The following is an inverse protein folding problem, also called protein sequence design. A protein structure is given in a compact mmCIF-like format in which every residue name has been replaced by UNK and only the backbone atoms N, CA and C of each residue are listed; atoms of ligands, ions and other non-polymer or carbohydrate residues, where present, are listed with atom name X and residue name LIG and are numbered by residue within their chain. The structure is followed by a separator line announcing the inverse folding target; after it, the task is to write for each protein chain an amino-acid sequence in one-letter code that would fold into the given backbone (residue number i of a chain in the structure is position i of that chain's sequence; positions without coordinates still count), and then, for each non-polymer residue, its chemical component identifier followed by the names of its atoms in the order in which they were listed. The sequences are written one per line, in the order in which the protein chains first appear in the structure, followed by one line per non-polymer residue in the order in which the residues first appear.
data_IF_690545355326
#
_entry.id   IF_690545355326
#
_cell.length_a   1.000
_cell.length_b   1.000
_cell.length_c   1.000
_cell.angle_alpha   90.00
_cell.angle_beta   90.00
_cell.angle_gamma   90.00
#
_symmetry.space_group_name_H-M   'P 1'
#
loop_
_entity.id
_entity.type
_entity.pdbx_description
1 polymer ?
#
# COMPACT_ATOMS: atom_id res chain seq x y z
N UNK A 1 7.48 14.16 22.65
CA UNK A 1 8.38 13.39 22.28
C UNK A 1 8.74 13.99 21.17
N UNK A 2 10.11 14.67 21.16
CA UNK A 2 10.62 15.45 19.56
C UNK A 2 10.68 14.18 18.65
N UNK A 3 10.35 14.64 17.51
CA UNK A 3 10.69 13.46 16.09
C UNK A 3 11.93 13.68 16.42
N UNK A 4 13.17 12.15 16.01
CA UNK A 4 14.43 12.45 16.39
C UNK A 4 14.91 13.45 14.81
N UNK A 5 15.51 14.60 15.14
CA UNK A 5 16.70 14.62 14.62
C UNK A 5 17.40 14.08 13.91
N UNK A 6 17.63 14.42 12.53
CA UNK A 6 18.35 13.40 12.09
C UNK A 6 18.43 11.67 11.28
N UNK A 7 17.41 11.64 10.81
CA UNK A 7 17.31 10.54 9.92
C UNK A 7 18.03 10.60 8.52
N UNK A 8 19.18 10.31 8.78
CA UNK A 8 20.12 10.44 7.78
C UNK A 8 19.79 9.12 6.78
N UNK A 9 19.04 9.76 5.66
CA UNK A 9 18.47 8.51 5.02
C UNK A 9 20.02 8.13 4.28
N UNK A 10 20.49 7.16 4.06
CA UNK A 10 21.15 6.23 3.38
C UNK A 10 21.10 6.07 1.82
N UNK A 11 21.88 6.87 1.08
CA UNK A 11 21.66 7.03 -0.47
C UNK A 11 21.71 5.10 -0.56
N UNK A 12 20.22 5.02 -1.24
CA UNK A 12 20.04 3.70 -2.19
C UNK A 12 19.49 2.96 -1.16
N UNK A 13 18.22 2.53 -1.36
CA UNK A 13 17.79 1.15 -0.71
C UNK A 13 18.16 0.00 0.02
N UNK A 14 18.17 0.72 1.19
CA UNK A 14 17.96 -0.44 2.28
C UNK A 14 16.19 -0.24 2.02
N UNK A 15 15.30 -0.90 1.47
CA UNK A 15 14.12 -0.93 1.64
C UNK A 15 13.80 -1.90 2.92
N UNK A 16 13.38 -1.69 4.20
CA UNK A 16 13.28 -2.40 5.42
C UNK A 16 12.01 -3.01 5.37
N UNK A 17 11.56 -4.88 4.96
CA UNK A 17 10.71 -5.07 4.19
C UNK A 17 9.98 -5.09 5.83
N UNK A 18 10.36 -4.37 7.10
CA UNK A 18 9.38 -4.39 8.25
C UNK A 18 7.94 -3.85 8.10
N UNK A 19 8.24 -2.90 7.59
CA UNK A 19 6.29 -2.31 7.27
C UNK A 19 5.50 -2.60 6.78
N UNK A 20 5.14 -3.79 6.08
CA UNK A 20 4.15 -4.68 5.87
C UNK A 20 3.68 -5.64 6.69
N UNK A 21 4.06 -5.78 7.85
CA UNK A 21 3.80 -6.87 8.63
C UNK A 21 2.70 -6.55 9.52
N UNK A 22 1.76 -7.43 10.12
CA UNK A 22 0.55 -7.17 11.66
C UNK A 22 1.19 -7.55 12.32
N UNK A 23 1.89 -8.64 12.70
CA UNK A 23 3.04 -8.99 13.43
C UNK A 23 4.30 -9.88 13.03
N UNK A 24 5.15 -9.49 13.74
CA UNK A 24 6.22 -10.11 13.53
C UNK A 24 7.30 -10.46 14.92
N UNK A 25 7.33 -12.06 14.91
CA UNK A 25 7.90 -12.36 15.66
C UNK A 25 9.37 -12.54 15.35
N UNK A 26 10.09 -11.96 15.90
CA UNK A 26 11.75 -11.88 16.17
C UNK A 26 11.71 -12.24 17.04
N UNK A 27 12.18 -13.28 17.52
CA UNK A 27 12.60 -13.88 18.77
C UNK A 27 13.30 -12.78 19.49
N UNK A 28 14.55 -12.25 19.04
CA UNK A 28 15.53 -11.16 19.92
C UNK A 28 14.97 -10.12 20.51
N UNK A 29 13.61 -9.67 20.08
CA UNK A 29 13.50 -8.31 20.03
C UNK A 29 11.75 -8.43 20.41
N UNK A 30 11.16 -8.83 20.99
CA UNK A 30 9.70 -9.53 21.37
C UNK A 30 8.98 -8.33 21.94
N UNK A 31 9.09 -7.66 22.09
CA UNK A 31 8.42 -6.29 22.86
C UNK A 31 8.17 -5.18 22.43
N UNK A 32 8.70 -4.93 20.93
CA UNK A 32 8.31 -4.21 19.87
C UNK A 32 7.98 -4.32 18.74
N UNK A 33 6.83 -4.87 18.23
CA UNK A 33 6.32 -5.78 17.11
C UNK A 33 6.35 -3.98 15.88
N UNK A 34 6.43 -4.55 14.67
CA UNK A 34 6.78 -3.38 13.56
C UNK A 34 5.29 -2.19 13.60
N UNK A 35 5.41 -0.93 13.55
CA UNK A 35 4.10 0.11 13.53
C UNK A 35 3.56 -0.52 12.22
N UNK A 36 1.98 0.17 12.24
CA UNK A 36 1.17 -0.08 11.17
C UNK A 36 1.53 0.92 9.98
N UNK A 37 1.79 -0.01 9.19
CA UNK A 37 2.52 0.52 7.79
C UNK A 37 1.53 1.62 7.52
N UNK A 38 0.75 1.81 7.26
CA UNK A 38 0.07 2.91 6.42
C UNK A 38 -0.62 3.72 7.48
N UNK A 39 -0.24 3.82 8.74
CA UNK A 39 -0.26 4.78 9.71
C UNK A 39 0.90 5.44 9.55
N UNK A 40 2.04 4.75 9.72
CA UNK A 40 2.97 5.21 9.88
C UNK A 40 3.43 6.28 8.18
N UNK A 41 2.60 5.64 7.27
CA UNK A 41 3.44 6.33 6.11
C UNK A 41 2.30 7.69 5.71
N UNK A 42 1.58 7.19 6.40
CA UNK A 42 0.54 8.75 6.65
C UNK A 42 1.19 9.66 7.14
N UNK A 43 1.79 9.74 8.64
CA UNK A 43 2.87 10.34 8.85
C UNK A 43 4.02 11.30 8.37
N UNK A 44 4.54 9.77 7.77
CA UNK A 44 5.79 10.25 6.52
C UNK A 44 5.17 11.35 5.10
N UNK A 45 4.42 11.12 4.84
CA UNK A 45 3.56 11.72 3.94
C UNK A 45 3.31 13.13 4.27
N UNK A 46 3.24 13.05 5.26
CA UNK A 46 2.67 14.68 6.16
C UNK A 46 4.17 15.50 6.30
N UNK A 47 5.04 14.42 6.58
CA UNK A 47 6.24 15.17 6.77
C UNK A 47 7.79 15.25 6.09
N UNK A 48 7.67 14.93 4.83
CA UNK A 48 8.72 14.69 3.55
C UNK A 48 8.05 15.45 2.50
N UNK A 49 8.76 16.19 1.71
CA UNK A 49 8.57 16.68 0.62
C UNK A 49 9.61 16.23 -0.94
N UNK A 50 10.70 15.53 -0.34
CA UNK A 50 11.63 15.15 -1.74
C UNK A 50 11.84 13.62 -1.98
N UNK A 51 11.37 13.07 -0.84
CA UNK A 51 11.42 11.35 -0.92
C UNK A 51 9.97 10.56 -1.64
N UNK A 52 10.30 9.65 -2.77
CA UNK A 52 8.93 8.64 -3.49
C UNK A 52 8.93 7.94 -1.84
N UNK A 53 7.55 7.98 -1.44
CA UNK A 53 7.07 6.80 -0.16
C UNK A 53 6.37 5.94 -1.08
N UNK A 54 6.31 4.59 -0.43
CA UNK A 54 5.25 3.16 -0.36
C UNK A 54 5.28 2.05 0.66
N UNK A 55 4.70 1.49 0.52
CA UNK A 55 4.73 -0.25 1.24
C UNK A 55 5.72 -0.98 -0.18
N UNK A 56 6.48 -1.59 0.29
CA UNK A 56 7.35 -2.90 -0.25
C UNK A 56 7.13 -4.17 0.46
N UNK A 57 5.84 -4.65 0.06
CA UNK A 57 4.75 -4.56 -0.09
C UNK A 57 3.53 -4.48 0.90
N UNK A 58 2.76 -4.24 0.06
CA UNK A 58 1.35 -3.93 1.11
C UNK A 58 0.71 -5.68 0.49
N UNK A 59 0.31 -6.45 1.88
CA UNK A 59 -0.09 -7.71 1.56
C UNK A 59 -2.02 -7.54 1.33
N UNK A 60 -1.62 -8.11 -0.10
CA UNK A 60 -3.37 -7.99 -0.59
C UNK A 60 -4.68 -8.36 0.42
N UNK A 61 -4.14 -9.52 1.23
CA UNK A 61 -5.02 -10.25 1.81
C UNK A 61 -5.53 -9.38 3.27
N UNK A 62 -4.83 -8.46 3.70
CA UNK A 62 -4.96 -8.00 4.69
C UNK A 62 -6.14 -6.73 4.77
N UNK A 63 -6.75 -6.26 3.70
CA UNK A 63 -7.35 -5.17 3.60
C UNK A 63 -8.58 -5.52 2.45
N UNK A 64 -9.33 -4.75 2.44
CA UNK A 64 -10.69 -4.91 1.30
C UNK A 64 -9.74 -3.87 0.01
N UNK A 65 -9.49 -4.27 -1.22
CA UNK A 65 -9.46 -4.23 -2.17
C UNK A 65 -9.47 -2.01 -2.41
N UNK A 66 -10.49 -1.87 -2.52
CA UNK A 66 -10.43 -0.39 -2.03
C UNK A 66 -10.56 0.54 -1.13
N UNK A 67 -10.53 -0.02 -0.01
CA UNK A 67 -9.66 0.44 1.39
C UNK A 67 -8.16 0.93 0.97
N UNK A 68 -7.54 -0.50 0.10
CA UNK A 68 -6.27 -0.08 -0.16
C UNK A 68 -6.16 0.75 -1.38
N UNK A 69 -6.96 1.12 -2.33
CA UNK A 69 -7.18 2.57 -3.36
C UNK A 69 -6.92 3.27 -3.01
N UNK A 70 -8.22 3.51 -1.59
CA UNK A 70 -7.89 4.78 -0.83
C UNK A 70 -7.25 5.71 0.23
N UNK A 71 -6.23 4.71 0.44
CA UNK A 71 -5.81 5.13 1.80
C UNK A 71 -4.20 5.33 0.90
N UNK A 72 -3.70 4.60 -0.29
CA UNK A 72 -3.14 5.12 -1.35
C UNK A 72 -2.98 6.41 -2.10
N UNK A 73 -4.77 6.32 -2.46
CA UNK A 73 -4.64 8.01 -2.82
C UNK A 73 -4.97 9.20 -1.82
N UNK A 74 -4.96 8.92 -0.65
CA UNK A 74 -4.84 9.94 0.21
C UNK A 74 -3.61 10.01 0.58
N UNK A 75 -2.60 9.06 0.61
CA UNK A 75 -1.31 9.27 0.70
C UNK A 75 -0.30 9.89 -0.04
N UNK A 76 -0.75 9.92 -1.41
CA UNK A 76 -0.74 10.69 -2.53
C UNK A 76 -0.99 12.16 -2.54
N UNK A 77 -2.03 12.35 -1.86
CA UNK A 77 -2.60 13.80 -2.00
C UNK A 77 -2.06 14.60 -0.87
N UNK A 78 -1.77 13.87 0.35
CA UNK A 78 -0.76 14.01 1.10
C UNK A 78 0.62 14.71 1.48
N UNK A 79 1.23 13.72 0.17
CA UNK A 79 2.34 13.97 -0.46
C UNK A 79 2.86 14.55 -1.44
N UNK A 80 1.84 15.10 -1.68
CA UNK A 80 2.07 15.85 -2.92
C UNK A 80 2.52 14.97 -4.42
N UNK A 81 2.03 13.73 -4.56
CA UNK A 81 2.27 12.68 -5.75
C UNK A 81 3.69 12.17 -4.94
N UNK A 82 3.97 11.93 -4.47
CA UNK A 82 5.01 11.29 -3.60
C UNK A 82 4.88 9.64 -3.57
N UNK A 83 3.41 8.89 -3.65
CA UNK A 83 3.14 7.62 -3.71
C UNK A 83 3.30 6.37 -4.52
N UNK A 84 4.16 5.61 -4.16
CA UNK A 84 4.45 4.24 -5.06
C UNK A 84 3.85 2.96 -4.25
N UNK A 85 2.34 2.58 -4.62
CA UNK A 85 1.48 1.24 -3.92
C UNK A 85 2.42 0.19 -4.42
N UNK A 86 3.07 0.05 -3.58
CA UNK A 86 3.38 -1.94 -3.95
C UNK A 86 2.40 -2.91 -2.72
N UNK A 87 2.09 -3.37 -4.00
CA UNK A 87 1.03 -4.61 -3.34
C UNK A 87 1.25 -6.04 -3.97
N UNK A 88 1.46 -6.91 -2.54
CA UNK A 88 1.61 -8.67 -2.80
C UNK A 88 0.70 -9.44 -2.32
N UNK A 89 0.92 -10.70 -2.46
CA UNK A 89 -0.05 -11.56 -2.41
C UNK A 89 -0.19 -12.11 -0.85
N UNK A 90 0.90 -11.72 -0.43
CA UNK A 90 1.33 -12.22 1.02
C UNK A 90 1.97 -13.53 1.16
N UNK A 91 2.95 -14.09 2.30
CA UNK A 91 3.27 -15.15 2.44
C UNK A 91 3.49 -16.10 3.27
N UNK A 92 3.04 -15.06 4.54
CA UNK A 92 3.51 -15.58 6.60
C UNK A 92 1.60 -15.51 6.80
N UNK A 93 1.68 -17.52 6.31
CA UNK A 93 0.30 -17.60 6.82
C UNK A 93 0.04 -17.66 8.67
N UNK A 94 0.97 -18.00 9.62
CA UNK A 94 0.95 -17.68 10.89
C UNK A 94 0.25 -16.49 11.33
N UNK A 95 0.82 -15.22 10.38
CA UNK A 95 -0.04 -13.93 10.76
C UNK A 95 -1.33 -13.58 10.46
N UNK A 96 -1.57 -14.03 9.01
CA UNK A 96 -2.96 -14.50 8.61
C UNK A 96 -3.41 -15.15 9.82
N UNK A 97 -3.54 -16.21 10.00
CA UNK A 97 -4.49 -17.26 10.71
C UNK A 97 -4.56 -16.19 12.00
N UNK A 98 -3.87 -15.65 12.98
CA UNK A 98 -3.47 -15.30 14.14
C UNK A 98 -4.64 -13.99 14.15
N UNK A 99 -4.81 -13.25 12.91
CA UNK A 99 -5.89 -12.37 12.78
C UNK A 99 -7.33 -12.54 12.25
N UNK A 100 -7.11 -13.97 11.71
CA UNK A 100 -8.94 -14.70 11.47
C UNK A 100 -8.83 -14.35 9.42
N UNK A 101 -7.93 -13.90 8.82
CA UNK A 101 -7.19 -13.63 7.64
C UNK A 101 -6.89 -14.85 6.54
N UNK A 102 -8.27 -15.14 5.71
CA UNK A 102 -8.12 -16.64 5.14
C UNK A 102 -6.45 -16.24 4.28
N UNK A 103 -5.62 -17.20 4.47
CA UNK A 103 -4.32 -17.49 3.76
C UNK A 103 -4.52 -18.25 2.04
N UNK A 104 -5.84 -19.20 2.22
CA UNK A 104 -5.98 -19.87 0.87
C UNK A 104 -6.47 -19.00 -0.65
N UNK A 105 -6.15 -19.52 -1.58
CA UNK A 105 -6.06 -18.63 -2.69
C UNK A 105 -5.72 -17.23 -3.24
N UNK A 106 -4.38 -17.17 -2.26
CA UNK A 106 -3.68 -16.09 -1.82
C UNK A 106 -3.46 -15.49 -3.61
N UNK A 107 -3.11 -16.62 -4.50
CA UNK A 107 -2.63 -15.71 -5.50
C UNK A 107 -4.27 -15.20 -6.25
N UNK A 108 -4.78 -15.76 -6.15
CA UNK A 108 -6.39 -15.07 -7.01
C UNK A 108 -7.14 -13.86 -5.92
N UNK A 109 -6.72 -14.12 -5.03
CA UNK A 109 -7.03 -13.06 -4.01
C UNK A 109 -6.43 -11.56 -4.54
N UNK A 110 -5.19 -12.28 -4.52
CA UNK A 110 -3.85 -10.61 -5.16
C UNK A 110 -4.43 -9.71 -6.31
N UNK A 111 -4.77 -11.15 -7.95
CA UNK A 111 -5.32 -10.94 -9.07
C UNK A 111 -6.52 -10.66 -8.62
N UNK A 112 -7.55 -10.56 -8.13
CA UNK A 112 -8.54 -9.92 -8.68
C UNK A 112 -8.64 -8.99 -7.14
N UNK A 113 -7.81 -8.55 -6.28
CA UNK A 113 -7.98 -7.06 -5.44
C UNK A 113 -6.92 -6.03 -5.98
N UNK A 114 -5.76 -6.83 -6.90
CA UNK A 114 -4.86 -5.80 -8.04
C UNK A 114 -5.88 -5.12 -9.05
N UNK A 115 -6.49 -5.71 -9.47
CA UNK A 115 -7.42 -5.74 -10.50
C UNK A 115 -8.41 -4.32 -10.67
N UNK A 116 -8.82 -4.46 -9.02
CA UNK A 116 -9.61 -3.12 -8.54
C UNK A 116 -9.16 -2.27 -8.29
N UNK A 117 -7.69 -2.42 -7.45
CA UNK A 117 -6.98 -1.40 -7.06
C UNK A 117 -6.25 -0.46 -8.33
N UNK A 118 -5.75 -1.22 -9.18
CA UNK A 118 -5.83 -0.48 -10.20
C UNK A 118 -6.30 0.68 -10.99
N UNK A 119 -7.83 -0.26 -11.57
CA UNK A 119 -8.76 0.35 -12.11
C UNK A 119 -9.59 1.27 -11.20
N UNK A 120 -9.72 1.32 -10.01
CA UNK A 120 -10.00 2.75 -9.60
C UNK A 120 -8.70 3.57 -8.98
N UNK A 121 -7.81 3.27 -8.57
CA UNK A 121 -6.55 4.53 -9.20
C UNK A 121 -6.63 5.33 -10.33
N UNK A 122 -6.90 4.41 -11.63
CA UNK A 122 -6.86 4.68 -13.10
C UNK A 122 -8.29 6.12 -12.84
N UNK A 123 -9.35 5.87 -11.74
CA UNK A 123 -9.83 6.86 -11.83
C UNK A 123 -11.44 6.08 -12.66
N UNK A 124 -11.57 5.03 -12.86
CA UNK A 124 -12.30 3.85 -13.35
C UNK A 124 -13.66 4.38 -12.47
N UNK A 125 -15.34 3.72 -13.72
CA UNK A 125 -16.29 3.09 -12.10
C UNK A 125 -15.76 1.74 -12.61
N UNK A 126 -15.48 1.33 -11.28
CA UNK A 126 -15.24 -0.47 -11.52
C UNK A 126 -16.57 -1.27 -10.97
N UNK A 127 -17.00 -2.09 -11.47
CA UNK A 127 -17.55 -3.11 -11.50
C UNK A 127 -17.39 -4.21 -12.08
N UNK A 128 -16.79 -5.34 -10.88
CA UNK A 128 -16.45 -6.31 -10.95
C UNK A 128 -17.04 -7.34 -9.97
N UNK A 129 -17.40 -8.65 -10.45
CA UNK A 129 -18.20 -9.75 -9.75
C UNK A 129 -16.78 -11.10 -9.81
N UNK A 130 -16.11 -10.54 -8.76
CA UNK A 130 -14.82 -11.79 -8.88
C UNK A 130 -15.64 -13.02 -7.48
N UNK A 131 -14.85 -14.04 -7.76
CA UNK A 131 -15.18 -15.24 -6.66
C UNK A 131 -14.40 -15.06 -5.14
N UNK A 132 -13.60 -14.33 -5.25
CA UNK A 132 -13.28 -13.53 -4.04
C UNK A 132 -13.25 -11.95 -3.63
N UNK A 133 -13.68 -11.35 -4.49
CA UNK A 133 -13.97 -9.36 -4.00
C UNK A 133 -15.00 -9.39 -5.35
N UNK A 134 -15.65 -8.83 -4.57
CA UNK A 134 -16.92 -7.73 -5.70
C UNK A 134 -16.67 -6.15 -5.40
N UNK A 135 -16.92 -5.54 -6.50
CA UNK A 135 -17.12 -4.11 -6.36
C UNK A 135 -18.52 -4.11 -7.38
N UNK A 136 -19.28 -3.38 -7.05
CA UNK A 136 -20.07 -2.84 -7.84
C UNK A 136 -20.67 -1.27 -8.05
N UNK A 137 -20.29 -0.75 -9.10
CA UNK A 137 -20.56 0.83 -9.44
C UNK A 137 -19.05 1.97 -8.53
N UNK A 138 -17.99 0.93 -7.63
CA UNK A 138 -17.29 1.27 -6.97
C UNK A 138 -16.28 3.04 -7.89
N UNK A 139 -16.56 4.19 -7.18
CA UNK A 139 -15.39 4.90 -7.58
C UNK A 139 -14.36 5.34 -6.37
N UNK A 140 -13.49 5.94 -6.70
CA UNK A 140 -12.35 6.86 -5.95
C UNK A 140 -12.37 7.98 -5.81
N UNK A 141 -12.51 8.58 -4.71
CA UNK A 141 -12.83 9.93 -4.97
C UNK A 141 -11.90 10.78 -3.47
N UNK A 142 -10.59 11.73 -3.41
CA UNK A 142 -10.77 12.68 -5.13
C UNK A 142 -10.11 11.60 -5.97
N UNK A 143 -10.01 11.76 -7.34
CA UNK A 143 -9.45 11.12 -9.08
C UNK A 143 -7.99 11.04 -8.41
N UNK A 144 -7.31 10.36 -8.61
CA UNK A 144 -5.61 11.11 -9.03
C UNK A 144 -5.81 11.63 -9.85
N UNK A 145 -4.77 12.17 -10.53
CA UNK A 145 -4.75 13.46 -11.45
C UNK A 145 -3.71 12.69 -12.33
N UNK A 146 -3.26 11.47 -12.63
CA UNK A 146 -2.83 10.57 -13.77
C UNK A 146 -3.23 8.96 -13.37
N UNK A 147 -2.93 8.55 -14.34
CA UNK A 147 -3.30 7.02 -14.58
C UNK A 147 -2.04 5.99 -14.10
N UNK A 148 -1.94 5.48 -13.18
CA UNK A 148 -0.64 4.91 -12.73
C UNK A 148 -0.07 3.72 -14.09
N UNK A 149 1.04 3.71 -13.73
CA UNK A 149 1.86 2.37 -15.20
C UNK A 149 2.09 1.40 -13.44
N UNK A 150 2.41 0.01 -14.34
CA UNK A 150 2.56 -0.64 -13.44
C UNK A 150 4.29 -1.30 -13.56
N UNK A 151 4.76 -1.35 -12.60
CA UNK A 151 5.94 -2.33 -12.95
C UNK A 151 5.86 -3.65 -12.19
N UNK A 152 6.46 -4.34 -12.35
CA UNK A 152 6.70 -6.23 -12.06
C UNK A 152 7.71 -5.96 -10.79
N UNK A 153 7.72 -6.49 -9.86
CA UNK A 153 9.06 -6.90 -8.79
C UNK A 153 8.88 -8.15 -8.52
N UNK A 154 8.60 -8.97 -9.43
CA UNK A 154 8.98 -10.49 -9.25
C UNK A 154 7.58 -11.31 -9.76
N UNK A 155 7.21 -12.31 -9.49
CA UNK A 155 6.02 -13.41 -8.99
C UNK A 155 5.23 -12.63 -7.76
N UNK A 156 4.41 -12.15 -7.85
CA UNK A 156 2.87 -11.98 -6.89
C UNK A 156 3.35 -10.36 -6.33
N UNK A 157 4.50 -9.70 -6.87
CA UNK A 157 4.25 -8.42 -6.23
C UNK A 157 4.28 -7.41 -7.54
N UNK A 158 3.47 -6.53 -7.47
CA UNK A 158 3.37 -4.97 -8.53
C UNK A 158 3.45 -3.92 -7.75
N UNK A 159 3.66 -2.91 -8.23
CA UNK A 159 3.95 -1.71 -7.90
C UNK A 159 3.22 -0.79 -8.92
N UNK A 160 2.91 0.39 -8.19
CA UNK A 160 1.82 1.56 -9.07
C UNK A 160 2.08 3.13 -8.46
N UNK A 161 2.73 3.45 -9.24
CA UNK A 161 3.31 5.19 -8.91
C UNK A 161 1.65 5.63 -9.00
N UNK A 162 1.53 6.15 -7.50
CA UNK A 162 0.35 6.66 -7.78
C UNK A 162 -0.02 8.28 -7.96
N UNK A 163 -0.51 8.81 -8.80
CA UNK A 163 0.09 10.23 -9.96
C UNK A 163 0.74 11.36 -9.03
N UNK A 164 1.97 11.93 -9.33
CA UNK A 164 1.46 13.44 -9.01
C UNK A 164 -0.12 14.53 -9.64
N UNK A 165 -0.31 14.87 -8.12
CA UNK A 165 -1.31 16.50 -9.01
C UNK A 165 -0.26 17.31 -8.95
N UNK A 166 -0.76 18.15 -10.21
CA UNK A 166 -0.46 19.45 -10.23
C UNK A 166 -0.40 20.15 -8.47
N UNK A 167 0.44 21.39 -8.35
CA UNK A 167 0.35 22.13 -7.28
C UNK A 167 -1.34 22.78 -7.52
N UNK A 168 -1.71 22.61 -6.31
CA UNK A 168 -2.72 23.35 -6.18
C UNK A 168 -2.38 25.14 -6.49
N UNK A 169 -3.01 25.79 -7.92
CA UNK A 169 -2.27 26.81 -7.85
C UNK A 169 -2.81 27.84 -6.74
N UNK A 170 -1.94 28.78 -6.37
CA UNK A 170 -2.47 29.54 -5.49
C UNK A 170 -2.67 30.80 -5.85
#
# INVERSE_FOLDING_TARGET
MPLAEGVDCPRAASWDPFIAHLHCRDDERSERGPWEAWTLLGGLAASTQRVGLGPLVTCAGFRAPGLVAKMAATADEVSGGQMILGVGSGWNNEELSAFGLPFDQRASRFEESFEIIRRLLAGEHVTLHGRLYQADGAVLYPRPARSPSTQSHGPGALSLPVARSPPLGG
#
